data_IF_166452515251
#
_entry.id   IF_166452515251
#
_cell.length_a   1.000
_cell.length_b   1.000
_cell.length_c   1.000
_cell.angle_alpha   90.00
_cell.angle_beta   90.00
_cell.angle_gamma   90.00
#
_symmetry.space_group_name_H-M   'P 1'
#
loop_
_entity.id
_entity.type
_entity.pdbx_description
1 polymer ?
#
# COMPACT_ATOMS: atom_id res chain seq x y z
N UNK A 1 -20.35 -15.20 -0.55
CA UNK A 1 -19.19 -14.23 0.49
C UNK A 1 -19.18 -13.17 -0.15
N UNK A 2 -19.41 -12.22 0.40
CA UNK A 2 -19.18 -10.85 -0.27
C UNK A 2 -17.86 -10.81 0.07
N UNK A 3 -16.69 -10.85 -1.00
CA UNK A 3 -15.39 -10.08 -0.60
C UNK A 3 -14.83 -8.83 -0.86
N UNK A 4 -15.36 -7.84 -1.97
CA UNK A 4 -15.46 -6.63 -1.59
C UNK A 4 -16.00 -5.92 -0.49
N UNK A 5 -15.79 -6.35 0.86
CA UNK A 5 -16.68 -5.87 1.75
C UNK A 5 -16.59 -4.04 1.87
N UNK A 6 -15.02 -3.66 1.84
CA UNK A 6 -15.05 -1.82 2.12
C UNK A 6 -14.96 -1.09 0.82
N UNK A 7 -13.74 -1.85 -0.33
CA UNK A 7 -13.92 -1.15 -1.38
C UNK A 7 -15.29 -0.92 -2.92
N UNK A 8 -16.40 -2.10 -2.08
CA UNK A 8 -17.81 -1.71 -2.66
C UNK A 8 -18.18 -0.31 -1.79
N UNK A 9 -18.35 0.40 -1.36
CA UNK A 9 -18.17 1.39 -0.57
C UNK A 9 -18.25 2.80 -1.59
N UNK A 10 -17.43 2.54 -2.13
CA UNK A 10 -17.10 3.89 -3.54
C UNK A 10 -17.54 3.24 -4.55
N UNK A 11 -17.09 1.69 -4.87
CA UNK A 11 -16.96 1.16 -6.36
C UNK A 11 -18.53 0.58 -7.01
N UNK A 12 -19.44 0.80 -5.90
CA UNK A 12 -20.77 0.04 -6.03
C UNK A 12 -22.03 1.47 -5.96
N UNK A 13 -21.68 2.48 -5.28
CA UNK A 13 -22.59 3.29 -5.09
C UNK A 13 -22.40 4.39 -6.09
N UNK A 14 -23.70 4.38 -6.91
CA UNK A 14 -23.80 5.33 -8.14
C UNK A 14 -24.13 6.53 -7.79
N UNK A 15 -24.19 7.39 -6.07
CA UNK A 15 -23.95 8.09 -5.91
C UNK A 15 -22.67 9.18 -5.77
N UNK A 16 -21.33 8.26 -5.83
CA UNK A 16 -20.20 8.55 -5.86
C UNK A 16 -19.11 8.11 -7.76
N UNK A 17 -20.08 9.04 -8.37
CA UNK A 17 -19.63 8.74 -9.74
C UNK A 17 -18.01 9.20 -9.95
N UNK A 18 -17.63 10.43 -9.20
CA UNK A 18 -16.37 10.98 -9.17
C UNK A 18 -15.01 9.90 -8.33
N UNK A 19 -15.61 9.22 -7.59
CA UNK A 19 -14.24 7.92 -7.19
C UNK A 19 -14.63 6.74 -8.21
N UNK A 20 -15.48 6.61 -9.14
CA UNK A 20 -15.70 5.44 -9.87
C UNK A 20 -14.86 6.12 -11.08
N UNK A 21 -14.78 7.54 -11.27
CA UNK A 21 -14.41 7.95 -12.79
C UNK A 21 -12.21 8.20 -12.17
N UNK A 22 -12.16 8.30 -11.26
CA UNK A 22 -10.62 8.57 -10.67
C UNK A 22 -9.60 7.01 -10.72
N UNK A 23 -10.77 6.01 -10.41
CA UNK A 23 -10.19 4.58 -10.56
C UNK A 23 -10.16 4.72 -11.89
N UNK A 24 -11.03 4.40 -12.87
CA UNK A 24 -10.91 4.58 -14.61
C UNK A 24 -9.45 4.76 -14.89
N UNK A 25 -9.20 6.25 -14.49
CA UNK A 25 -8.46 7.04 -15.14
C UNK A 25 -7.44 6.84 -14.28
N UNK A 26 -7.33 6.46 -13.65
CA UNK A 26 -5.95 5.28 -12.81
C UNK A 26 -5.98 4.14 -13.36
N UNK A 27 -6.82 3.79 -14.65
CA UNK A 27 -6.15 2.29 -15.10
C UNK A 27 -7.45 1.14 -15.06
N UNK A 28 -7.85 1.09 -14.22
CA UNK A 28 -9.08 0.24 -13.68
C UNK A 28 -10.05 -0.06 -14.80
N UNK A 29 -10.81 -0.90 -15.40
CA UNK A 29 -12.30 -1.35 -15.80
C UNK A 29 -13.26 -1.44 -15.11
N UNK A 30 -14.59 -1.00 -16.10
CA UNK A 30 -15.55 -1.17 -14.84
C UNK A 30 -15.83 -2.78 -13.99
N UNK A 31 -15.16 -3.55 -15.18
CA UNK A 31 -15.19 -4.96 -14.25
C UNK A 31 -13.90 -5.61 -13.34
N UNK A 32 -12.97 -4.41 -13.10
CA UNK A 32 -12.29 -4.50 -11.77
C UNK A 32 -12.72 -3.63 -10.70
N UNK A 33 -13.82 -2.96 -11.01
CA UNK A 33 -14.60 -1.83 -10.21
C UNK A 33 -15.54 -3.12 -9.48
N UNK A 34 -15.98 -4.13 -9.52
CA UNK A 34 -17.06 -5.03 -9.22
C UNK A 34 -15.79 -6.27 -8.35
N UNK A 35 -14.15 -6.19 -8.44
CA UNK A 35 -13.04 -6.73 -7.98
C UNK A 35 -12.91 -6.29 -6.69
N UNK A 36 -12.55 -7.54 -5.16
CA UNK A 36 -11.98 -6.40 -4.22
C UNK A 36 -10.70 -6.16 -4.06
N UNK A 37 -10.55 -4.86 -3.75
CA UNK A 37 -9.00 -4.30 -3.81
C UNK A 37 -7.69 -4.43 -2.76
N UNK A 38 -6.69 -5.29 -3.02
CA UNK A 38 -5.70 -5.33 -2.11
C UNK A 38 -4.86 -4.45 -2.16
N UNK A 39 -4.34 -3.31 -1.46
CA UNK A 39 -3.16 -2.07 -0.99
C UNK A 39 -2.21 -3.37 -0.88
N UNK A 40 -1.20 -3.03 -1.97
CA UNK A 40 0.17 -3.17 -1.70
C UNK A 40 0.90 -2.26 -0.94
N UNK A 41 1.45 -2.51 0.16
CA UNK A 41 1.99 -0.87 0.84
C UNK A 41 3.91 -1.57 0.65
N UNK A 42 4.41 -0.76 0.05
CA UNK A 42 5.85 -1.00 -0.28
C UNK A 42 6.73 -0.01 0.92
N UNK A 43 7.72 -0.33 1.68
CA UNK A 43 8.89 0.54 2.08
C UNK A 43 9.84 0.42 1.54
N UNK A 44 9.79 0.88 0.17
CA UNK A 44 10.89 0.46 -0.96
C UNK A 44 11.79 1.98 -0.95
N UNK A 45 12.58 2.21 -0.70
CA UNK A 45 13.97 3.17 -1.05
C UNK A 45 15.01 3.05 -1.17
N UNK A 46 15.74 4.06 -2.33
CA UNK A 46 16.79 3.68 -2.31
C UNK A 46 18.14 3.47 -1.34
N UNK A 47 17.84 4.79 -0.36
CA UNK A 47 19.02 4.83 0.26
C UNK A 47 19.21 3.84 1.75
N UNK A 48 19.08 2.64 1.30
CA UNK A 48 19.26 1.52 2.71
C UNK A 48 18.97 -0.27 1.62
N UNK A 49 19.74 -0.83 1.69
CA UNK A 49 20.02 -2.08 1.43
C UNK A 49 18.83 -3.07 1.92
N UNK A 50 18.39 -2.67 3.14
CA UNK A 50 17.11 -3.56 3.33
C UNK A 50 16.09 -3.08 2.48
N UNK A 51 16.10 -2.06 1.61
CA UNK A 51 14.64 -1.58 1.49
C UNK A 51 14.82 -1.54 -0.23
N UNK A 52 16.03 -1.09 -0.82
CA UNK A 52 16.36 -0.80 -1.96
C UNK A 52 15.49 -1.72 -3.04
N UNK A 53 15.22 -2.94 -2.67
CA UNK A 53 14.95 -4.06 -3.91
C UNK A 53 13.36 -3.91 -3.61
N UNK A 54 12.48 -3.72 -2.36
CA UNK A 54 11.62 -4.07 -2.24
C UNK A 54 9.67 -3.75 -3.07
N UNK A 55 10.18 -2.51 -3.87
CA UNK A 55 9.44 -1.85 -4.87
C UNK A 55 9.56 -3.16 -5.88
N UNK A 56 10.56 -3.92 -6.71
CA UNK A 56 10.34 -4.49 -6.90
C UNK A 56 9.67 -6.37 -6.67
N UNK A 57 9.97 -6.57 -5.46
CA UNK A 57 9.51 -7.37 -4.43
C UNK A 57 7.41 -7.14 -4.50
N UNK A 58 7.17 -5.81 -4.37
CA UNK A 58 6.04 -5.42 -4.59
C UNK A 58 5.11 -5.48 -5.61
N UNK A 59 5.83 -5.44 -7.01
CA UNK A 59 5.48 -5.60 -8.20
C UNK A 59 5.08 -7.13 -8.49
N UNK A 60 6.15 -8.26 -7.72
CA UNK A 60 5.71 -9.50 -7.85
C UNK A 60 4.26 -9.98 -7.21
N UNK A 61 4.35 -9.09 -5.83
CA UNK A 61 3.21 -9.44 -5.10
C UNK A 61 1.76 -8.78 -6.06
N UNK A 62 1.93 -8.00 -6.35
CA UNK A 62 1.09 -7.35 -7.46
C UNK A 62 0.35 -7.88 -8.57
N UNK A 63 1.91 -8.90 -9.01
CA UNK A 63 1.56 -10.08 -10.18
C UNK A 63 0.36 -10.90 -9.30
N UNK A 64 1.08 -11.61 -8.27
CA UNK A 64 -0.05 -12.60 -7.75
C UNK A 64 -1.06 -12.16 -7.38
N UNK A 65 -1.83 -11.46 -6.96
CA UNK A 65 -2.55 -10.67 -6.85
C UNK A 65 -3.62 -10.54 -7.83
N UNK A 66 -3.18 -9.77 -8.70
CA UNK A 66 -4.11 -9.80 -9.98
C UNK A 66 -4.14 -11.50 -11.00
N UNK A 67 -3.21 -12.45 -10.29
CA UNK A 67 -3.25 -13.80 -11.04
C UNK A 67 -4.52 -14.49 -10.39
N UNK A 68 -4.91 -14.11 -9.09
CA UNK A 68 -5.88 -14.46 -8.61
C UNK A 68 -7.30 -13.71 -8.72
N UNK A 69 -7.41 -12.67 -9.50
CA UNK A 69 -8.71 -12.06 -10.10
C UNK A 69 -9.02 -10.86 -9.25
N UNK A 70 -7.93 -10.36 -8.42
CA UNK A 70 -8.09 -9.30 -7.40
C UNK A 70 -7.68 -8.08 -8.49
N UNK A 71 -7.94 -6.99 -7.21
CA UNK A 71 -7.17 -5.73 -7.82
C UNK A 71 -5.96 -5.91 -7.37
N UNK A 72 -4.83 -4.99 -7.25
CA UNK A 72 -3.56 -4.94 -6.67
C UNK A 72 -3.52 -3.54 -6.94
N UNK A 73 -3.41 -2.38 -6.04
CA UNK A 73 -3.33 -0.68 -6.06
C UNK A 73 -1.92 -1.03 -5.09
N UNK A 74 -1.00 -0.47 -5.58
CA UNK A 74 0.58 -0.31 -4.99
C UNK A 74 0.77 0.89 -4.40
N UNK A 75 0.39 1.23 -3.26
CA UNK A 75 1.23 2.48 -2.25
C UNK A 75 2.56 2.11 -1.88
N UNK A 76 3.28 3.30 -0.86
CA UNK A 76 4.56 3.00 -0.17
C UNK A 76 4.29 3.90 1.45
N UNK A 77 5.28 3.27 2.13
CA UNK A 77 5.47 4.24 3.12
C UNK A 77 6.79 4.86 3.35
N UNK A 78 7.15 5.53 4.55
CA UNK A 78 8.72 5.87 4.47
C UNK A 78 9.52 4.77 5.26
N UNK A 79 10.89 4.70 5.30
CA UNK A 79 11.59 4.49 6.04
C UNK A 79 12.57 4.89 6.52
N UNK A 80 13.61 4.28 7.51
CA UNK A 80 15.05 4.96 8.10
C UNK A 80 15.66 3.93 8.38
N UNK A 81 17.33 4.04 7.74
CA UNK A 81 18.11 2.97 7.69
C UNK A 81 18.67 3.10 9.24
N UNK A 82 18.75 2.23 10.31
CA UNK A 82 19.10 2.38 11.98
C UNK A 82 21.02 2.59 11.41
N UNK A 83 21.27 2.07 10.38
CA UNK A 83 22.73 1.37 10.28
C UNK A 83 23.37 3.10 10.17
N UNK A 84 22.48 3.89 8.77
CA UNK A 84 23.02 5.49 8.37
C UNK A 84 22.92 5.59 10.14
N UNK A 85 21.78 6.13 10.36
CA UNK A 85 21.79 6.93 11.35
C UNK A 85 22.28 6.53 12.74
N UNK A 86 23.25 5.22 13.25
CA UNK A 86 23.66 5.12 14.23
C UNK A 86 24.82 5.79 14.93
N UNK A 87 24.89 6.52 15.69
CA UNK A 87 25.56 7.39 16.33
C UNK A 87 25.59 9.09 16.11
N UNK A 88 24.55 9.39 15.06
CA UNK A 88 24.12 10.44 15.33
C UNK A 88 22.95 11.28 15.23
N UNK A 89 22.39 12.45 15.35
CA UNK A 89 21.29 12.83 15.94
C UNK A 89 19.63 12.42 14.53
N UNK A 90 20.40 11.56 13.95
CA UNK A 90 19.66 10.72 13.16
C UNK A 90 18.76 9.91 13.65
N UNK A 91 19.60 9.56 15.03
CA UNK A 91 18.56 7.90 15.39
C UNK A 91 18.00 8.37 15.98
N UNK A 92 17.45 9.70 16.34
CA UNK A 92 16.22 10.31 17.29
C UNK A 92 15.01 9.52 16.61
N UNK A 93 15.07 9.71 15.23
CA UNK A 93 14.24 9.33 14.61
C UNK A 93 13.69 7.88 13.75
N UNK A 94 14.32 6.91 14.45
CA UNK A 94 14.36 5.67 14.12
C UNK A 94 13.29 4.99 14.60
N UNK A 95 13.16 4.98 16.25
CA UNK A 95 12.21 4.22 17.09
C UNK A 95 10.70 4.90 16.46
N UNK A 96 10.27 6.35 15.90
CA UNK A 96 9.04 7.02 16.09
C UNK A 96 9.15 7.04 14.66
N UNK A 97 9.60 6.56 13.66
CA UNK A 97 9.02 5.54 12.21
C UNK A 97 8.73 4.85 11.81
N UNK A 98 8.55 3.85 13.41
CA UNK A 98 7.20 2.30 13.29
C UNK A 98 6.13 3.69 13.99
N UNK A 99 6.06 4.22 14.21
CA UNK A 99 4.39 5.14 14.17
C UNK A 99 3.99 5.71 13.17
N UNK A 100 4.83 6.22 12.51
CA UNK A 100 4.46 7.17 11.05
C UNK A 100 4.27 6.14 10.46
N UNK A 101 5.02 4.80 10.17
CA UNK A 101 4.55 3.80 9.23
C UNK A 101 3.15 3.09 9.02
N UNK A 102 2.66 2.86 10.55
CA UNK A 102 1.62 2.07 11.07
C UNK A 102 0.40 3.23 10.67
N UNK A 103 0.85 4.64 11.01
CA UNK A 103 -0.06 5.83 10.91
C UNK A 103 -0.69 6.14 9.28
N UNK A 104 0.59 5.89 8.45
CA UNK A 104 0.49 5.70 7.25
C UNK A 104 -0.65 5.20 6.46
N UNK A 105 0.14 3.50 7.00
CA UNK A 105 -0.90 2.60 6.44
C UNK A 105 -1.96 2.98 6.72
N UNK A 106 -2.69 2.75 8.36
CA UNK A 106 -3.94 3.07 8.29
C UNK A 106 -4.83 4.15 7.48
N UNK A 107 -3.80 5.42 7.50
CA UNK A 107 -4.71 6.06 6.61
C UNK A 107 -5.01 5.93 5.46
N UNK A 108 -4.09 5.09 4.26
CA UNK A 108 -4.64 4.79 3.06
C UNK A 108 -5.50 3.40 3.10
N UNK A 109 -5.52 2.66 4.10
CA UNK A 109 -6.76 1.35 4.42
C UNK A 109 -8.08 1.96 4.29
N UNK A 110 -7.74 3.47 5.22
CA UNK A 110 -9.28 3.89 5.65
C UNK A 110 -9.89 4.45 5.13
N UNK A 111 -9.03 4.92 4.07
CA UNK A 111 -8.93 6.65 2.73
C UNK A 111 -9.76 5.70 1.75
N UNK A 112 -9.09 4.60 1.22
CA UNK A 112 -9.11 4.00 0.03
C UNK A 112 -9.69 2.90 0.17
N UNK A 113 -10.35 2.04 1.74
CA UNK A 113 -11.36 1.28 1.54
C UNK A 113 -10.77 0.23 1.12
N UNK A 114 -9.43 -0.19 1.25
CA UNK A 114 -8.97 -1.50 0.48
C UNK A 114 -9.87 -2.90 1.26
N UNK A 115 -9.76 -4.05 0.93
CA UNK A 115 -10.79 -5.12 1.31
C UNK A 115 -9.67 -6.06 1.66
N UNK A 116 -8.35 -5.87 1.52
CA UNK A 116 -7.31 -6.50 2.41
C UNK A 116 -5.75 -5.77 2.11
N UNK A 117 -4.83 -5.61 2.86
CA UNK A 117 -3.26 -5.19 2.76
C UNK A 117 -2.35 -6.79 2.50
N UNK A 118 -1.28 -5.98 1.68
CA UNK A 118 -0.03 -6.69 1.46
C UNK A 118 1.34 -5.99 1.92
N UNK A 119 1.75 -5.52 2.67
CA UNK A 119 2.94 -5.07 3.28
C UNK A 119 4.20 -5.65 2.70
N UNK A 120 5.03 -5.09 2.36
CA UNK A 120 6.33 -5.32 1.76
C UNK A 120 7.37 -4.65 2.86
N UNK A 121 8.17 -5.34 3.46
CA UNK A 121 8.87 -4.59 4.64
C UNK A 121 10.04 -5.00 4.59
N UNK A 122 10.91 -4.26 5.45
CA UNK A 122 12.52 -4.37 4.87
C UNK A 122 13.24 -4.07 6.75
N UNK A 123 13.47 -3.66 6.63
CA UNK A 123 14.88 -2.86 7.77
C UNK A 123 13.63 -2.40 9.52
N UNK A 124 14.51 -3.13 10.29
CA UNK A 124 13.91 -3.29 11.84
C UNK A 124 12.67 -2.50 11.79
N UNK A 125 12.22 -1.24 11.84
CA UNK A 125 11.45 -0.58 12.10
C UNK A 125 9.76 -0.29 11.41
N UNK A 126 10.33 -1.30 10.33
CA UNK A 126 9.49 -0.62 9.17
C UNK A 126 7.92 -2.16 9.00
#
# INVERSE_FOLDING_TARGET
MILNKYSRIYTKDDSLPASQAMLIGAGLTDADLRKPFVGICSTGFEGNTCNMHLNGLADEVKRGVQAQGLVGLRFNTIGVSDGITNGNDGMRFSLVSREIIADSIEAMAGAHYYDALACVVGCDKN
#
